data_IF_418846405701
#
_entry.id   IF_418846405701
#
_cell.length_a   1.000
_cell.length_b   1.000
_cell.length_c   1.000
_cell.angle_alpha   90.00
_cell.angle_beta   90.00
_cell.angle_gamma   90.00
#
_symmetry.space_group_name_H-M   'P 1'
#
loop_
_entity.id
_entity.type
_entity.pdbx_description
1 polymer ?
#
# COMPACT_ATOMS: atom_id res chain seq x y z
N UNK A 1 -8.82 0.68 15.92
CA UNK A 1 -10.30 0.38 15.09
C UNK A 1 -9.83 -0.53 14.74
N UNK A 2 -8.76 -0.63 13.37
CA UNK A 2 -9.44 -1.90 12.19
C UNK A 2 -8.62 -3.15 13.16
N UNK A 3 -7.94 -3.45 13.86
CA UNK A 3 -7.29 -4.14 14.80
C UNK A 3 -8.27 -4.90 15.70
N UNK A 4 -8.75 -4.04 16.54
CA UNK A 4 -10.07 -4.54 17.42
C UNK A 4 -11.25 -5.12 16.86
N UNK A 5 -11.72 -4.86 15.54
CA UNK A 5 -12.59 -5.57 14.14
C UNK A 5 -12.27 -7.00 13.77
N UNK A 6 -10.58 -7.47 13.86
CA UNK A 6 -9.97 -8.70 13.63
C UNK A 6 -9.98 -8.49 12.20
N UNK A 7 -9.15 -6.90 11.88
CA UNK A 7 -8.70 -6.78 10.03
C UNK A 7 -7.87 -7.32 9.86
N UNK A 8 -7.25 -8.32 9.66
CA UNK A 8 -5.97 -8.82 9.07
C UNK A 8 -4.93 -8.08 8.43
N UNK A 9 -5.67 -7.57 6.99
CA UNK A 9 -4.48 -6.40 6.52
C UNK A 9 -5.47 -4.88 6.46
N UNK A 10 -4.63 -4.01 6.61
CA UNK A 10 -4.91 -2.24 5.78
C UNK A 10 -3.90 -1.93 5.32
N UNK A 11 -4.25 -1.85 3.74
CA UNK A 11 -3.97 -0.79 2.58
C UNK A 11 -3.87 0.45 2.50
N UNK A 12 -3.23 1.61 3.81
CA UNK A 12 -3.80 2.59 3.12
C UNK A 12 -2.38 4.05 2.20
N UNK A 13 -3.21 4.25 1.48
CA UNK A 13 -2.57 5.15 0.02
C UNK A 13 -2.46 6.37 -0.02
N UNK A 14 -1.02 6.66 1.24
CA UNK A 14 -0.27 7.46 1.53
C UNK A 14 0.13 8.52 0.61
N UNK A 15 0.99 7.89 -0.70
CA UNK A 15 1.68 9.33 -1.60
C UNK A 15 1.28 8.30 -3.38
N UNK A 16 0.69 8.85 -3.85
CA UNK A 16 0.69 8.51 -5.19
C UNK A 16 1.88 8.77 -6.33
N UNK A 17 2.28 8.29 -6.86
CA UNK A 17 3.32 8.38 -8.32
C UNK A 17 3.07 9.90 -8.79
N UNK A 18 1.24 9.98 -8.92
CA UNK A 18 1.15 11.36 -9.82
C UNK A 18 1.48 12.41 -8.70
N UNK A 19 1.51 12.11 -7.18
CA UNK A 19 2.21 13.17 -6.31
C UNK A 19 3.75 14.06 -6.11
N UNK A 20 4.28 13.65 -7.08
CA UNK A 20 5.12 14.28 -7.72
C UNK A 20 5.12 15.09 -8.91
N UNK A 21 4.42 15.28 -9.55
CA UNK A 21 3.83 16.33 -9.96
C UNK A 21 3.31 17.84 -9.72
N UNK A 22 2.92 17.80 -8.13
CA UNK A 22 2.63 18.71 -7.30
C UNK A 22 4.33 19.88 -7.06
N UNK A 23 4.06 20.76 -6.89
CA UNK A 23 5.11 21.79 -6.61
C UNK A 23 5.78 21.25 -5.63
N UNK A 24 7.08 21.71 -5.78
CA UNK A 24 8.75 20.90 -5.02
C UNK A 24 8.12 20.98 -3.36
N UNK A 25 8.08 22.24 -3.16
CA UNK A 25 7.90 22.93 -1.88
C UNK A 25 6.68 21.99 -1.16
N UNK A 26 5.62 21.40 -1.83
CA UNK A 26 4.23 20.52 -0.85
C UNK A 26 4.76 19.10 -1.08
N UNK A 27 6.04 18.85 -2.25
CA UNK A 27 6.23 17.61 -2.20
C UNK A 27 7.45 17.18 -0.88
N UNK A 28 8.40 18.43 -0.75
CA UNK A 28 9.07 18.35 0.49
C UNK A 28 8.19 18.15 1.68
N UNK A 29 6.97 18.79 2.06
CA UNK A 29 6.60 19.30 3.20
C UNK A 29 6.09 18.00 3.62
N UNK A 30 5.77 16.92 2.64
CA UNK A 30 4.65 16.10 2.72
C UNK A 30 5.76 14.75 2.97
N UNK A 31 7.12 14.74 2.46
CA UNK A 31 7.72 13.54 2.74
C UNK A 31 8.56 13.63 3.95
N UNK A 32 8.64 15.27 4.56
CA UNK A 32 8.78 15.66 5.93
C UNK A 32 8.34 15.21 7.13
N UNK A 33 6.48 15.32 6.96
CA UNK A 33 5.12 14.78 7.52
C UNK A 33 5.78 13.49 7.83
N UNK A 34 5.60 13.04 6.81
CA UNK A 34 5.16 11.12 6.57
C UNK A 34 6.60 10.68 7.17
N UNK A 35 8.11 11.26 7.53
CA UNK A 35 9.25 10.98 7.92
C UNK A 35 9.08 10.85 9.14
N UNK A 36 8.45 12.35 9.31
CA UNK A 36 8.44 12.72 10.98
C UNK A 36 6.92 11.17 11.49
N UNK A 37 6.16 11.45 11.04
CA UNK A 37 5.30 10.47 11.10
C UNK A 37 5.64 8.89 11.59
N UNK A 38 6.39 8.18 10.40
CA UNK A 38 7.09 7.27 10.56
C UNK A 38 8.04 6.96 11.99
N UNK A 39 8.77 7.89 12.04
CA UNK A 39 9.38 7.62 13.27
C UNK A 39 8.97 7.62 14.86
N UNK A 40 7.73 8.49 14.86
CA UNK A 40 7.09 8.57 15.92
C UNK A 40 6.25 7.50 16.26
N UNK A 41 5.50 7.09 15.30
CA UNK A 41 4.68 5.85 15.34
C UNK A 41 5.35 4.55 15.35
N UNK A 42 6.20 4.57 15.07
CA UNK A 42 6.50 3.10 14.87
C UNK A 42 6.73 2.08 15.97
N UNK A 43 7.27 2.60 17.60
CA UNK A 43 7.13 2.28 18.37
C UNK A 43 5.84 1.75 19.06
N UNK A 44 4.61 2.55 18.81
CA UNK A 44 3.49 2.64 18.97
C UNK A 44 2.94 0.87 18.46
N UNK A 45 3.24 1.16 16.75
CA UNK A 45 2.86 0.01 16.13
C UNK A 45 3.46 -1.36 16.60
N UNK A 46 4.55 -1.48 16.71
CA UNK A 46 5.62 -2.41 17.50
C UNK A 46 4.53 -3.18 18.37
N UNK A 47 4.65 -2.17 19.46
CA UNK A 47 4.01 -2.42 20.95
C UNK A 47 2.05 -2.88 20.70
N UNK A 48 1.73 -2.58 19.57
CA UNK A 48 0.42 -2.59 19.14
C UNK A 48 0.34 -4.40 18.37
N UNK A 49 1.41 -5.11 18.23
CA UNK A 49 1.81 -6.22 16.80
C UNK A 49 1.36 -6.15 16.04
N UNK A 50 1.80 -4.79 15.06
CA UNK A 50 1.25 -4.30 14.10
C UNK A 50 2.59 -4.49 13.25
N UNK A 51 2.45 -5.41 11.90
CA UNK A 51 3.55 -5.52 11.12
C UNK A 51 3.15 -4.26 10.05
N UNK A 52 4.23 -3.72 10.23
CA UNK A 52 4.36 -3.03 9.01
C UNK A 52 5.31 -3.49 7.45
N UNK A 53 4.69 -2.61 6.70
CA UNK A 53 4.98 -2.67 5.32
C UNK A 53 4.84 -1.88 4.30
N UNK A 54 5.36 -1.42 3.37
CA UNK A 54 5.41 -0.40 2.20
C UNK A 54 5.65 -1.23 0.77
N UNK A 55 5.06 -0.68 0.03
CA UNK A 55 4.71 -0.88 -1.35
C UNK A 55 5.24 0.29 -2.60
N UNK A 56 5.51 0.42 -3.54
CA UNK A 56 5.81 1.51 -4.16
C UNK A 56 7.22 1.66 -4.85
N UNK A 57 7.87 2.75 -5.36
CA UNK A 57 9.13 2.97 -6.11
C UNK A 57 9.64 3.52 -4.90
N UNK A 58 10.30 2.51 -4.08
CA UNK A 58 11.77 3.20 -2.89
C UNK A 58 12.49 4.20 -3.29
N UNK A 59 13.32 3.89 -4.48
CA UNK A 59 14.23 4.53 -5.15
C UNK A 59 14.48 6.15 -5.30
N UNK A 60 12.89 7.00 -5.44
CA UNK A 60 12.69 8.04 -5.76
C UNK A 60 12.75 8.37 -4.25
N UNK A 61 12.70 7.85 -3.23
CA UNK A 61 12.97 8.63 -1.81
C UNK A 61 14.16 9.34 -1.45
N UNK A 62 14.66 9.65 -0.60
CA UNK A 62 16.30 10.21 0.05
C UNK A 62 16.48 9.03 0.53
N UNK A 63 17.41 8.94 1.05
CA UNK A 63 18.40 7.30 1.74
C UNK A 63 17.77 7.29 2.63
N UNK A 64 17.82 8.42 3.41
CA UNK A 64 17.58 8.56 4.68
C UNK A 64 16.38 8.01 5.34
N UNK A 65 14.83 8.01 4.33
CA UNK A 65 14.02 7.92 4.59
C UNK A 65 13.74 6.51 4.02
N UNK A 66 14.82 5.62 2.93
CA UNK A 66 14.70 4.28 2.66
C UNK A 66 15.02 3.87 3.84
N UNK A 67 16.43 3.90 4.40
CA UNK A 67 16.85 3.64 5.71
C UNK A 67 16.14 3.81 6.72
N UNK A 68 14.82 4.57 6.94
CA UNK A 68 13.90 4.71 8.14
C UNK A 68 12.67 3.50 7.85
N UNK A 69 12.39 3.49 6.76
CA UNK A 69 11.36 2.46 6.26
C UNK A 69 12.06 1.07 6.11
N UNK A 70 13.18 0.93 5.53
CA UNK A 70 13.55 -0.74 5.94
C UNK A 70 13.71 -1.19 7.72
N UNK A 71 14.34 -0.03 8.92
CA UNK A 71 14.43 -0.28 10.10
C UNK A 71 12.87 -0.34 10.24
N UNK A 72 12.00 0.36 10.14
CA UNK A 72 10.78 0.30 10.50
C UNK A 72 9.98 -1.54 9.95
N UNK A 73 10.53 -1.77 8.88
CA UNK A 73 10.11 -3.03 8.27
C UNK A 73 10.20 -4.45 9.38
N UNK A 74 11.62 -3.93 9.25
CA UNK A 74 12.57 -4.98 9.68
C UNK A 74 12.40 -5.20 11.32
N UNK A 75 11.88 -4.14 12.25
CA UNK A 75 11.11 -3.66 13.38
C UNK A 75 9.85 -4.50 14.01
N UNK A 76 9.20 -4.52 12.74
CA UNK A 76 7.85 -5.20 13.02
C UNK A 76 7.56 -6.53 12.32
N UNK A 77 8.87 -7.20 11.59
CA UNK A 77 8.28 -8.41 10.83
C UNK A 77 8.17 -9.75 11.72
N UNK A 78 8.74 -9.78 13.11
CA UNK A 78 7.95 -10.69 13.62
C UNK A 78 6.57 -10.40 14.20
N UNK A 79 5.66 -9.33 14.28
CA UNK A 79 4.54 -9.31 14.48
C UNK A 79 3.28 -9.98 13.79
N UNK A 80 2.41 -10.35 14.81
CA UNK A 80 1.55 -11.57 14.17
C UNK A 80 0.45 -10.87 14.06
N UNK A 81 -0.28 -9.97 14.34
CA UNK A 81 -1.61 -9.29 14.55
C UNK A 81 -2.02 -8.53 13.27
N UNK A 82 -2.25 -7.26 12.58
CA UNK A 82 -2.81 -6.29 12.14
C UNK A 82 -1.42 -6.30 10.72
N UNK A 83 -1.62 -6.48 9.53
CA UNK A 83 -0.83 -5.90 8.99
C UNK A 83 -0.90 -4.53 8.20
N UNK A 84 -0.30 -4.26 8.61
CA UNK A 84 -0.46 -1.88 7.99
C UNK A 84 0.55 -2.36 6.32
N UNK A 85 0.36 -1.99 5.83
CA UNK A 85 0.98 -1.49 4.54
C UNK A 85 0.27 -0.33 4.03
N UNK A 86 1.34 0.57 4.08
CA UNK A 86 1.76 2.28 3.42
C UNK A 86 2.09 1.69 1.92
N UNK A 87 1.28 2.42 1.30
CA UNK A 87 1.37 2.36 -0.12
C UNK A 87 2.11 3.99 -0.59
N UNK A 88 3.34 4.42 -0.70
CA UNK A 88 4.41 5.21 -1.06
C UNK A 88 4.87 5.36 -1.81
N UNK A 89 4.84 6.47 -3.12
CA UNK A 89 5.03 6.40 -4.50
C UNK A 89 4.78 5.26 -5.23
N UNK A 90 3.27 5.31 -5.02
CA UNK A 90 2.93 3.86 -5.52
C UNK A 90 1.67 3.62 -7.00
N UNK A 91 1.33 3.40 -7.42
CA UNK A 91 0.17 3.52 -8.77
C UNK A 91 0.49 1.82 -9.09
N UNK A 92 -0.94 1.49 -9.08
CA UNK A 92 -1.58 0.35 -10.03
C UNK A 92 -1.44 -0.02 -11.38
N UNK A 93 -0.82 1.26 -12.07
CA UNK A 93 -0.46 0.72 -13.47
C UNK A 93 1.25 0.58 -13.27
N UNK A 94 1.90 1.30 -12.49
CA UNK A 94 3.15 1.37 -12.37
C UNK A 94 3.43 -0.40 -11.76
N UNK A 95 3.06 -0.71 -11.17
CA UNK A 95 2.88 -2.49 -9.88
C UNK A 95 2.52 -3.37 -11.07
N UNK A 96 2.01 -3.33 -11.88
CA UNK A 96 1.12 -4.01 -13.24
C UNK A 96 2.82 -4.45 -14.75
N UNK A 97 3.41 -2.76 -14.51
CA UNK A 97 4.24 -2.66 -15.04
C UNK A 97 5.59 -3.26 -14.61
N UNK A 98 5.78 -3.34 -13.35
CA UNK A 98 7.07 -3.77 -12.72
C UNK A 98 6.58 -5.85 -12.75
N UNK A 99 5.14 -6.12 -12.36
CA UNK A 99 4.93 -7.29 -12.51
C UNK A 99 5.49 -7.95 -13.60
N UNK A 100 5.40 -7.26 -15.28
CA UNK A 100 5.46 -7.41 -16.42
C UNK A 100 6.94 -7.53 -16.57
N UNK A 101 7.72 -6.86 -15.91
CA UNK A 101 8.89 -6.77 -16.05
C UNK A 101 9.82 -7.89 -15.84
N UNK A 102 8.93 -8.26 -14.31
CA UNK A 102 10.08 -9.23 -13.75
C UNK A 102 10.23 -10.42 -14.61
N UNK A 103 8.62 -10.59 -15.04
CA UNK A 103 7.83 -11.89 -15.65
C UNK A 103 8.54 -11.64 -17.01
N UNK A 104 8.86 -10.89 -17.66
CA UNK A 104 10.24 -10.73 -18.73
C UNK A 104 11.64 -11.22 -18.39
N UNK A 105 11.94 -10.63 -17.69
CA UNK A 105 13.60 -11.03 -16.61
C UNK A 105 13.26 -12.50 -16.60
N UNK A 106 12.20 -13.21 -16.15
CA UNK A 106 12.69 -14.42 -16.06
C UNK A 106 12.42 -15.26 -17.32
N UNK A 107 12.07 -14.65 -17.74
CA UNK A 107 11.30 -15.35 -19.66
C UNK A 107 13.06 -15.32 -20.29
N UNK A 108 13.40 -14.00 -20.31
CA UNK A 108 15.00 -14.05 -20.72
C UNK A 108 16.20 -14.71 -20.42
N UNK A 109 15.92 -14.77 -18.96
CA UNK A 109 16.58 -16.18 -18.15
C UNK A 109 16.33 -17.66 -17.77
N UNK A 110 15.37 -17.80 -19.07
CA UNK A 110 14.79 -19.04 -19.13
C UNK A 110 14.37 -20.25 -17.99
N UNK A 111 13.82 -19.18 -17.09
CA UNK A 111 13.09 -19.54 -15.36
C UNK A 111 11.72 -20.07 -15.82
N UNK A 112 11.06 -19.06 -17.24
CA UNK A 112 9.76 -19.13 -17.53
C UNK A 112 10.12 -19.41 -19.41
N UNK A 113 8.40 -19.94 -19.67
CA UNK A 113 8.46 -20.20 -21.08
C UNK A 113 6.89 -18.83 -21.18
N UNK A 114 6.99 -17.88 -22.13
CA UNK A 114 6.08 -17.26 -22.11
C UNK A 114 4.86 -17.93 -22.72
N UNK A 115 4.84 -18.90 -22.50
CA UNK A 115 3.27 -19.75 -22.82
C UNK A 115 2.54 -20.12 -21.06
N UNK A 116 3.74 -20.18 -20.06
CA UNK A 116 3.15 -20.33 -18.95
C UNK A 116 2.75 -18.55 -18.29
N UNK A 117 2.39 -17.69 -18.94
CA UNK A 117 2.53 -16.47 -18.71
C UNK A 117 0.59 -16.24 -18.56
N UNK A 118 0.25 -16.35 -17.26
CA UNK A 118 -1.22 -16.38 -16.63
C UNK A 118 -1.24 -15.40 -15.67
N UNK A 119 -2.69 -15.09 -15.31
CA UNK A 119 -3.08 -14.15 -14.94
C UNK A 119 -2.89 -14.67 -13.58
N UNK A 120 -2.66 -16.14 -12.91
CA UNK A 120 -2.27 -16.25 -11.67
C UNK A 120 -0.88 -16.13 -11.05
N UNK A 121 -0.26 -16.53 -12.76
CA UNK A 121 1.40 -15.91 -12.58
C UNK A 121 1.63 -14.82 -12.51
N UNK A 122 0.98 -14.05 -12.84
CA UNK A 122 1.24 -12.49 -12.87
C UNK A 122 1.15 -11.93 -11.24
N UNK A 123 -0.13 -12.31 -10.61
CA UNK A 123 -0.36 -12.29 -9.39
C UNK A 123 0.64 -12.61 -8.19
N UNK A 124 1.49 -13.44 -8.53
CA UNK A 124 3.01 -13.64 -7.58
C UNK A 124 3.92 -12.53 -8.03
N UNK A 125 3.42 -12.29 -8.93
CA UNK A 125 4.41 -10.75 -9.51
C UNK A 125 3.81 -9.67 -9.12
N UNK A 126 2.74 -9.32 -8.55
CA UNK A 126 2.36 -7.97 -8.21
C UNK A 126 2.56 -7.64 -7.06
N UNK A 127 2.62 -6.74 -6.68
CA UNK A 127 2.55 -6.04 -4.71
C UNK A 127 1.58 -6.73 -4.12
N UNK A 128 1.88 -7.09 -2.61
CA UNK A 128 0.87 -7.95 -2.23
C UNK A 128 0.36 -9.21 -2.31
N UNK A 129 1.48 -10.01 -3.10
CA UNK A 129 0.99 -11.40 -3.40
C UNK A 129 0.94 -12.39 -2.57
N UNK A 130 1.77 -11.93 -1.59
CA UNK A 130 1.76 -12.77 -0.29
C UNK A 130 0.57 -12.50 0.94
N UNK A 131 -0.18 -12.00 0.63
CA UNK A 131 -1.27 -10.82 1.28
C UNK A 131 -2.98 -11.48 0.76
N UNK A 132 -3.87 -11.88 1.34
CA UNK A 132 -4.71 -11.86 0.59
C UNK A 132 -5.39 -10.50 0.41
N UNK A 133 -6.28 -11.15 -1.02
CA UNK A 133 -6.98 -9.82 -2.12
C UNK A 133 -7.63 -8.96 -0.94
N UNK A 134 -7.53 -7.48 -1.63
CA UNK A 134 -8.55 -6.76 -0.95
C UNK A 134 -10.08 -7.22 -0.94
N UNK A 135 -10.58 -7.30 0.27
CA UNK A 135 -12.31 -7.69 0.14
C UNK A 135 -13.31 -6.19 0.01
N UNK A 136 -12.53 -5.42 0.37
CA UNK A 136 -13.50 -3.98 0.69
C UNK A 136 -12.30 -2.78 0.32
N UNK A 137 -12.94 -1.81 -0.50
CA UNK A 137 -12.01 -0.57 -0.90
C UNK A 137 -12.67 0.73 -0.21
N UNK A 138 -12.27 1.82 0.65
CA UNK A 138 -12.89 2.56 1.09
C UNK A 138 -12.18 3.64 0.35
N UNK A 139 -13.05 4.73 0.21
CA UNK A 139 -12.73 6.02 -0.16
C UNK A 139 -13.60 7.30 0.14
N UNK A 140 -12.79 8.13 0.87
CA UNK A 140 -13.41 9.20 1.45
C UNK A 140 -13.25 10.57 0.57
N UNK A 141 -14.04 11.46 1.34
CA UNK A 141 -14.03 12.45 0.83
C UNK A 141 -14.62 12.98 -0.98
N UNK A 142 -15.65 11.82 -0.81
CA UNK A 142 -16.86 12.16 -2.40
C UNK A 142 -16.77 12.03 -3.38
N UNK A 143 -15.29 11.65 -3.68
CA UNK A 143 -14.78 11.10 -4.89
C UNK A 143 -14.87 9.81 -5.07
N UNK A 144 -15.53 9.37 -6.64
CA UNK A 144 -16.07 8.10 -6.61
C UNK A 144 -15.33 7.53 -8.16
N UNK A 145 -13.94 6.97 -7.66
CA UNK A 145 -12.89 6.47 -8.24
C UNK A 145 -12.07 5.87 -7.67
N UNK A 146 -11.29 4.89 -7.80
CA UNK A 146 -9.99 4.36 -7.57
C UNK A 146 -8.75 5.00 -7.48
N UNK A 147 -8.67 6.39 -8.42
CA UNK A 147 -7.53 6.98 -8.76
C UNK A 147 -6.08 5.97 -8.54
N UNK A 148 -5.63 4.73 -9.54
CA UNK A 148 -4.72 4.29 -10.01
C UNK A 148 -3.86 3.63 -8.46
N UNK A 149 -4.88 2.59 -7.54
CA UNK A 149 -4.79 2.06 -6.39
C UNK A 149 -5.01 0.75 -6.74
N UNK A 150 -4.38 -0.05 -6.28
CA UNK A 150 -3.98 -1.48 -6.04
C UNK A 150 -5.02 -1.93 -7.23
N UNK A 151 -5.17 -1.48 -8.88
CA UNK A 151 -5.58 -2.01 -9.76
C UNK A 151 -5.69 -3.17 -10.07
N UNK A 152 -5.05 -4.41 -9.84
CA UNK A 152 -4.97 -5.79 -9.77
C UNK A 152 -5.54 -6.43 -9.20
N UNK A 153 -5.68 -5.51 -7.55
CA UNK A 153 -5.34 -6.42 -6.04
C UNK A 153 -6.91 -5.86 -6.41
N UNK A 154 -7.66 -5.25 -6.28
CA UNK A 154 -8.95 -4.50 -6.66
C UNK A 154 -10.48 -5.27 -7.10
N UNK A 155 -9.82 -5.95 -8.45
CA UNK A 155 -11.06 -6.78 -9.54
C UNK A 155 -11.82 -7.00 -8.99
N UNK A 156 -12.08 -7.82 -7.21
CA UNK A 156 -13.05 -8.76 -6.75
C UNK A 156 -13.41 -8.04 -5.61
N UNK A 157 -12.86 -6.17 -5.17
CA UNK A 157 -13.23 -5.72 -4.16
C UNK A 157 -14.65 -5.30 -4.11
N UNK A 158 -15.20 -5.10 -3.15
CA UNK A 158 -16.27 -4.14 -2.54
C UNK A 158 -15.86 -2.63 -2.74
N UNK A 159 -16.33 -1.78 -3.31
CA UNK A 159 -16.20 -0.85 -3.52
C UNK A 159 -17.34 0.66 -2.31
N UNK A 160 -16.48 0.70 -1.82
CA UNK A 160 -17.75 1.90 -0.32
C UNK A 160 -16.77 3.91 -0.71
N UNK A 161 -17.88 3.60 -1.24
CA UNK A 161 -17.53 5.52 -1.12
C UNK A 161 -18.36 6.30 -0.50
N UNK A 162 -17.35 7.62 0.44
CA UNK A 162 -18.51 8.21 1.16
C UNK A 162 -18.01 10.21 1.00
N UNK A 163 -18.61 10.68 1.41
CA UNK A 163 -18.31 12.19 1.36
C UNK A 163 -17.29 12.43 2.65
N UNK A 164 -17.21 11.73 3.83
CA UNK A 164 -16.80 12.02 5.00
C UNK A 164 -15.15 12.40 4.38
N UNK A 165 -14.42 13.65 5.00
CA UNK A 165 -13.07 13.48 5.12
C UNK A 165 -12.80 12.74 5.52
N UNK A 166 -11.15 12.36 5.45
CA UNK A 166 -10.47 11.27 5.73
C UNK A 166 -9.60 12.21 7.27
N UNK A 167 -9.65 13.17 7.76
CA UNK A 167 -9.82 13.81 9.21
C UNK A 167 -10.97 13.30 10.14
N UNK A 168 -12.02 13.16 9.13
CA UNK A 168 -13.47 12.93 9.95
C UNK A 168 -13.86 11.16 10.27
N UNK A 169 -13.12 10.52 9.15
CA UNK A 169 -13.30 8.93 9.21
C UNK A 169 -12.96 8.34 10.51
N UNK A 170 -13.77 8.09 11.59
CA UNK A 170 -13.70 7.58 12.43
C UNK A 170 -14.38 5.80 12.27
N UNK A 171 -14.51 5.34 13.70
CA UNK A 171 -14.56 3.67 14.28
C UNK A 171 -15.80 3.98 13.64
N UNK A 172 -16.95 4.70 13.69
CA UNK A 172 -18.35 4.33 13.39
C UNK A 172 -18.09 4.77 11.99
N UNK A 173 -17.69 5.39 11.19
CA UNK A 173 -17.67 5.59 9.72
C UNK A 173 -17.05 4.09 9.61
N UNK A 174 -15.94 3.26 10.00
CA UNK A 174 -15.93 2.15 9.30
C UNK A 174 -16.55 1.24 9.77
N UNK A 175 -17.15 1.12 11.07
CA UNK A 175 -18.74 -0.16 11.34
C UNK A 175 -19.21 0.35 10.06
N UNK A 176 -19.76 1.25 9.64
CA UNK A 176 -20.85 1.40 7.89
C UNK A 176 -20.31 1.09 7.30
N UNK A 177 -18.93 1.05 6.92
CA UNK A 177 -18.52 0.35 5.34
C UNK A 177 -18.00 -0.87 5.77
N UNK A 178 -18.19 -1.74 6.99
CA UNK A 178 -17.92 -3.21 6.90
C UNK A 178 -19.39 -3.74 6.76
N UNK A 179 -20.50 -3.16 7.47
CA UNK A 179 -21.95 -3.46 7.36
C UNK A 179 -22.84 -3.83 6.15
#
# INVERSE_FOLDING_TARGET
>A
ACSERGIAVLTLFAFSSENWRRPRPEVEVLMHLFLTTLRREIRRLDVANVRLRFIGERGAFAATLQEDINKAEQRTAGNTGLTLVIAANYGGRWDIAQACQRVAEDVAADRLQPGDITADLLDQYACLADLPEPDLFIRTGGEQRISNFLLWQLAYAELWFTDVLWPDFDGTTLDQALA
#
